data_IF_167181647161
#
_entry.id   IF_167181647161
#
_cell.length_a   1.000
_cell.length_b   1.000
_cell.length_c   1.000
_cell.angle_alpha   90.00
_cell.angle_beta   90.00
_cell.angle_gamma   90.00
#
_symmetry.space_group_name_H-M   'P 1'
#
loop_
_entity.id
_entity.type
_entity.pdbx_description
1 polymer ?
#
# COMPACT_ATOMS: atom_id res chain seq x y z
N UNK A 1 -5.93 28.27 -13.99
CA UNK A 1 -7.61 28.48 -14.47
C UNK A 1 -8.26 27.10 -13.36
N UNK A 2 -8.41 26.99 -12.38
CA UNK A 2 -9.27 26.05 -12.11
C UNK A 2 -10.66 26.20 -12.68
N UNK A 3 -10.19 24.55 -13.98
CA UNK A 3 -11.70 23.75 -14.13
C UNK A 3 -12.40 23.35 -13.05
N UNK A 4 -13.77 24.15 -12.91
CA UNK A 4 -14.75 23.27 -12.00
C UNK A 4 -15.12 22.30 -12.93
N UNK A 5 -15.82 20.83 -11.83
CA UNK A 5 -16.81 20.63 -12.66
C UNK A 5 -18.32 20.50 -11.40
N UNK A 6 -19.23 20.58 -11.97
CA UNK A 6 -20.58 20.89 -11.54
C UNK A 6 -20.05 21.44 -10.13
N UNK A 7 -20.11 22.83 -10.34
CA UNK A 7 -19.66 23.82 -9.19
C UNK A 7 -18.91 23.34 -7.82
N UNK A 8 -17.97 22.09 -8.10
CA UNK A 8 -17.04 21.87 -7.16
C UNK A 8 -15.75 22.27 -7.43
N UNK A 9 -14.96 22.84 -6.52
CA UNK A 9 -13.32 22.79 -6.36
C UNK A 9 -12.82 21.59 -7.07
N UNK A 10 -12.53 21.24 -7.88
CA UNK A 10 -11.89 19.97 -8.72
C UNK A 10 -10.88 19.60 -7.74
N UNK A 11 -9.71 19.21 -7.36
CA UNK A 11 -8.59 19.19 -6.57
C UNK A 11 -7.64 18.23 -7.56
N UNK A 12 -6.61 18.73 -7.86
CA UNK A 12 -6.24 17.64 -9.32
C UNK A 12 -5.72 16.71 -7.94
N UNK A 13 -5.80 15.57 -9.16
CA UNK A 13 -5.08 14.52 -8.83
C UNK A 13 -3.44 14.38 -8.25
N UNK A 14 -3.83 13.55 -7.32
CA UNK A 14 -2.19 13.52 -6.26
C UNK A 14 -1.41 12.22 -7.29
N UNK A 15 -2.18 11.51 -8.06
CA UNK A 15 -1.23 11.05 -9.31
C UNK A 15 -0.34 11.76 -9.79
N UNK A 16 0.44 11.49 -10.10
CA UNK A 16 2.13 11.92 -10.77
C UNK A 16 1.70 11.56 -12.22
N UNK A 17 1.08 12.22 -13.38
CA UNK A 17 0.51 12.19 -14.31
C UNK A 17 1.16 11.91 -15.28
N UNK A 18 2.93 12.15 -15.13
CA UNK A 18 3.68 11.29 -16.27
C UNK A 18 4.08 10.48 -15.65
N UNK A 19 4.39 9.35 -14.91
CA UNK A 19 4.82 8.38 -14.18
C UNK A 19 4.15 6.90 -14.21
N UNK A 20 4.29 5.98 -14.72
CA UNK A 20 4.06 5.22 -15.01
C UNK A 20 4.24 4.07 -13.80
N UNK A 21 3.32 3.82 -12.92
CA UNK A 21 3.65 3.02 -11.84
C UNK A 21 3.51 1.50 -11.67
N UNK A 22 3.71 0.81 -13.36
CA UNK A 22 4.40 0.09 -13.57
C UNK A 22 5.70 -0.23 -13.67
N UNK A 23 6.52 0.97 -13.67
CA UNK A 23 8.31 0.97 -14.02
C UNK A 23 8.79 0.36 -13.21
N UNK A 24 10.03 -0.06 -13.23
CA UNK A 24 10.85 -0.20 -12.74
C UNK A 24 11.41 0.41 -11.29
N UNK A 25 10.80 0.60 -10.10
CA UNK A 25 10.73 1.78 -9.02
C UNK A 25 10.23 0.66 -7.84
N UNK A 26 10.73 1.53 -6.59
CA UNK A 26 10.33 1.12 -5.29
C UNK A 26 9.54 2.20 -5.03
N UNK A 27 8.17 1.76 -4.52
CA UNK A 27 6.68 1.68 -4.12
C UNK A 27 6.32 2.23 -2.63
N UNK A 28 5.98 3.03 -2.19
CA UNK A 28 5.46 3.38 -0.90
C UNK A 28 3.66 3.00 -0.87
N UNK A 29 3.41 2.04 -0.11
CA UNK A 29 2.17 1.63 -0.43
C UNK A 29 1.46 2.00 1.60
N UNK A 30 0.52 2.93 1.27
CA UNK A 30 -0.36 2.97 2.41
C UNK A 30 -1.95 2.57 2.46
N UNK A 31 -2.43 2.08 2.79
CA UNK A 31 -3.59 1.51 3.10
C UNK A 31 -4.21 1.59 4.71
N UNK A 32 -4.73 2.65 4.77
CA UNK A 32 -5.94 3.04 5.67
C UNK A 32 -7.33 2.28 6.08
N UNK A 33 -7.65 1.94 7.16
CA UNK A 33 -9.20 1.23 7.43
C UNK A 33 -9.93 2.36 7.30
N UNK A 34 -10.66 2.07 7.04
CA UNK A 34 -12.31 2.56 6.93
C UNK A 34 -12.44 3.59 8.29
N UNK A 35 -12.88 4.73 8.12
CA UNK A 35 -12.62 5.65 9.50
C UNK A 35 -11.96 5.68 10.38
N UNK A 36 -10.71 4.75 9.59
CA UNK A 36 -9.27 4.75 10.92
C UNK A 36 -10.20 3.85 12.53
N UNK A 37 -11.09 2.62 12.08
CA UNK A 37 -11.36 1.75 13.04
C UNK A 37 -10.39 0.63 12.82
N UNK A 38 -9.83 -0.06 14.14
CA UNK A 38 -8.94 -0.97 14.44
C UNK A 38 -9.35 -1.94 14.09
N UNK A 39 -8.99 -2.34 13.20
CA UNK A 39 -9.26 -3.85 11.96
C UNK A 39 -8.59 -4.88 12.68
N UNK A 40 -7.14 -4.40 13.19
CA UNK A 40 -6.13 -5.23 12.73
C UNK A 40 -5.15 -5.79 14.19
N UNK A 41 -6.24 -5.09 15.00
CA UNK A 41 -5.51 -5.02 16.32
C UNK A 41 -5.82 -4.34 17.02
N UNK A 42 -5.02 -4.12 18.60
CA UNK A 42 -4.83 -2.72 19.25
C UNK A 42 -3.25 -2.83 20.03
N UNK A 43 -2.91 -1.80 20.50
CA UNK A 43 -1.85 -1.60 21.31
C UNK A 43 -2.02 -1.61 22.15
N UNK A 44 -1.04 -2.46 23.08
CA UNK A 44 -1.25 -2.90 24.46
C UNK A 44 0.79 -2.83 24.42
N UNK A 45 0.79 -1.88 26.01
CA UNK A 45 2.33 -1.30 26.64
C UNK A 45 3.16 -0.87 25.54
N UNK A 46 2.70 -0.16 24.62
CA UNK A 46 3.31 0.22 23.31
C UNK A 46 3.47 -0.51 22.30
N UNK A 47 3.44 -2.14 22.22
CA UNK A 47 3.27 -2.98 21.17
C UNK A 47 2.28 -3.24 20.54
N UNK A 48 2.11 -3.37 19.24
CA UNK A 48 0.96 -4.00 18.42
C UNK A 48 1.13 -5.32 18.85
N UNK A 49 -0.79 -5.33 19.22
CA UNK A 49 -0.90 -6.62 19.69
C UNK A 49 -1.76 -7.13 18.30
N UNK A 50 -1.62 -8.07 17.24
CA UNK A 50 -2.71 -8.57 16.13
C UNK A 50 -3.87 -9.12 16.15
N UNK A 51 -4.91 -9.04 16.28
CA UNK A 51 -6.02 -9.94 16.08
C UNK A 51 -5.57 -10.83 14.88
N UNK A 52 -6.49 -11.55 13.99
CA UNK A 52 -6.72 -12.64 13.17
C UNK A 52 -6.35 -12.00 11.66
N UNK A 53 -7.38 -10.26 11.98
CA UNK A 53 -7.36 -9.87 10.60
C UNK A 53 -5.99 -9.30 10.16
N UNK A 54 -5.44 -8.80 11.67
CA UNK A 54 -4.12 -8.23 11.24
C UNK A 54 -2.64 -9.09 11.09
N UNK A 55 -3.03 -10.41 11.83
CA UNK A 55 -1.94 -11.10 10.86
C UNK A 55 -2.79 -11.74 9.55
N UNK A 56 -3.53 -12.04 9.09
CA UNK A 56 -4.18 -12.18 7.84
C UNK A 56 -3.33 -11.54 7.10
N UNK A 57 -3.03 -9.54 7.24
CA UNK A 57 -2.76 -8.90 6.49
C UNK A 57 -1.19 -9.06 6.23
N UNK A 58 -0.33 -9.64 7.00
CA UNK A 58 0.87 -10.32 7.42
C UNK A 58 1.25 -11.36 6.61
N UNK A 59 0.87 -12.01 6.79
CA UNK A 59 0.70 -13.20 5.80
C UNK A 59 0.35 -13.44 4.56
N UNK A 60 -0.91 -12.40 3.76
CA UNK A 60 -1.36 -12.21 2.61
C UNK A 60 0.21 -11.04 2.03
N UNK A 61 0.64 -10.11 2.54
CA UNK A 61 1.63 -9.42 2.03
C UNK A 61 2.78 -10.20 2.18
N UNK A 62 3.63 -10.82 2.80
CA UNK A 62 4.50 -11.98 2.42
C UNK A 62 3.95 -13.03 1.29
N UNK A 63 2.99 -13.22 1.17
CA UNK A 63 2.62 -14.29 0.03
C UNK A 63 2.69 -13.75 -1.37
N UNK A 64 2.52 -12.25 -1.26
CA UNK A 64 2.27 -11.47 -2.66
C UNK A 64 3.58 -11.69 -2.72
N UNK A 65 4.80 -12.09 -2.77
CA UNK A 65 5.83 -12.09 -3.48
C UNK A 65 6.40 -13.72 -4.01
N UNK A 66 6.05 -14.25 -3.11
CA UNK A 66 5.76 -15.78 -3.92
C UNK A 66 4.65 -15.93 -5.03
N UNK A 67 3.87 -15.35 -4.88
CA UNK A 67 2.56 -15.67 -5.70
C UNK A 67 2.86 -14.78 -6.95
N UNK A 68 4.25 -13.96 -7.07
CA UNK A 68 4.16 -12.65 -8.39
C UNK A 68 5.04 -12.99 -8.69
N UNK A 69 6.38 -14.38 -9.39
CA UNK A 69 7.83 -14.96 -9.33
C UNK A 69 7.63 -14.17 -10.73
N UNK A 70 7.07 -13.71 -11.43
CA UNK A 70 7.08 -13.02 -12.98
C UNK A 70 7.40 -11.38 -13.00
N UNK A 71 7.36 -10.67 -11.62
CA UNK A 71 7.54 -9.26 -10.77
C UNK A 71 8.15 -9.37 -10.87
N UNK A 72 9.40 -9.85 -10.55
CA UNK A 72 10.52 -9.23 -9.81
C UNK A 72 10.91 -8.47 -8.21
N UNK A 73 9.56 -9.12 -7.73
CA UNK A 73 9.34 -8.24 -6.25
C UNK A 73 10.56 -8.34 -5.40
N UNK A 74 11.01 -6.91 -4.18
CA UNK A 74 11.79 -6.62 -3.72
C UNK A 74 11.08 -6.45 -2.75
N UNK A 75 11.23 -7.07 -1.25
CA UNK A 75 10.46 -6.88 -0.29
C UNK A 75 11.01 -6.27 0.68
N UNK A 76 10.16 -4.38 0.97
CA UNK A 76 10.94 -3.24 2.10
C UNK A 76 10.55 -3.28 3.39
N UNK A 77 10.61 -2.77 4.16
CA UNK A 77 10.18 -2.87 5.68
C UNK A 77 8.52 -2.71 5.28
N UNK A 78 7.82 -3.34 6.29
CA UNK A 78 6.38 -2.97 6.79
C UNK A 78 6.01 -3.10 7.81
N UNK A 79 4.36 -2.83 8.15
CA UNK A 79 4.10 -2.39 8.95
C UNK A 79 2.59 -2.67 9.50
N UNK A 80 2.14 -3.41 9.97
CA UNK A 80 0.97 -3.66 10.62
C UNK A 80 0.36 -3.06 11.90
N UNK A 81 -0.45 -1.75 11.57
CA UNK A 81 -0.81 -1.05 13.09
C UNK A 81 -2.58 -1.12 13.12
N UNK A 82 -2.97 -0.61 14.14
CA UNK A 82 -4.50 -1.31 14.59
C UNK A 82 -5.56 -1.14 13.78
N UNK A 83 -5.31 0.37 12.67
CA UNK A 83 -6.10 1.08 11.05
C UNK A 83 -5.62 1.35 10.49
N UNK A 84 -3.76 0.71 10.00
CA UNK A 84 -3.19 1.16 9.00
C UNK A 84 -2.28 0.08 8.37
N UNK A 85 -1.88 -0.13 7.18
CA UNK A 85 -0.63 -0.89 7.07
C UNK A 85 0.32 -0.36 5.44
N UNK A 86 1.73 -0.41 5.92
CA UNK A 86 2.41 0.83 5.34
C UNK A 86 3.77 -0.28 5.24
N UNK A 87 3.86 -0.04 3.76
CA UNK A 87 4.74 -1.44 3.07
C UNK A 87 5.79 -0.59 2.37
N UNK A 88 6.48 -0.61 2.00
CA UNK A 88 7.93 -0.52 0.91
C UNK A 88 7.68 -1.55 -0.24
N UNK A 89 7.48 -1.73 -1.28
CA UNK A 89 7.54 -2.26 -2.49
C UNK A 89 8.36 -2.20 -3.28
N UNK A 90 9.38 -3.15 -4.14
CA UNK A 90 10.03 -3.06 -5.27
C UNK A 90 9.95 -3.66 -6.24
N UNK A 91 9.31 -2.73 -7.35
CA UNK A 91 9.06 -3.98 -8.56
C UNK A 91 10.21 -3.86 -9.43
N UNK A 92 10.75 -4.70 -9.60
CA UNK A 92 11.78 -4.63 -10.50
C UNK A 92 11.33 -4.97 -12.01
N UNK A 93 13.16 -5.07 -13.24
CA UNK A 93 12.19 -4.89 -14.22
C UNK A 93 11.75 -6.50 -15.05
N UNK A 94 10.72 -6.51 -15.63
CA UNK A 94 10.07 -8.09 -15.83
C UNK A 94 9.49 -7.15 -17.44
N UNK A 95 8.59 -8.52 -17.77
CA UNK A 95 8.13 -8.72 -19.33
C UNK A 95 7.14 -7.79 -19.79
N UNK A 96 6.66 -7.21 -18.43
CA UNK A 96 5.52 -6.23 -18.45
C UNK A 96 5.63 -4.81 -18.11
N UNK A 97 7.29 -4.88 -17.87
CA UNK A 97 7.20 -3.25 -17.88
C UNK A 97 8.69 -3.46 -18.58
N UNK A 98 8.91 -2.08 -19.10
CA UNK A 98 10.09 -2.13 -20.36
C UNK A 98 11.12 -1.04 -18.95
#
# INVERSE_FOLDING_TARGET
MSNGYQNKYRIESAILRNWDYGWNATHFVNICTKNSVYFFGDVMDGKMVLNDIGKTVEIEWLKTFEMRPDMNLELGDFVVMPNYFHAIIGIGKNEYNA
#
